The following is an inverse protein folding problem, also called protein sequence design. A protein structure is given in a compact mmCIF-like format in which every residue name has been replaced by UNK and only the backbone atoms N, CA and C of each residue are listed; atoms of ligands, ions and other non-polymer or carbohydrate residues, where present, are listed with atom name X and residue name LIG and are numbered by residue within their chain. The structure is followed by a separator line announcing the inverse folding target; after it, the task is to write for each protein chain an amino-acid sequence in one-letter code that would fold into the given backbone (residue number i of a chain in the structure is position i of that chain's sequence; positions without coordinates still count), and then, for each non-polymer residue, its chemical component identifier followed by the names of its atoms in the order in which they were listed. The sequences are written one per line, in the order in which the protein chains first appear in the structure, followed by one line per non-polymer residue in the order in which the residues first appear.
data_IF_556868624267
#
_entry.id   IF_556868624267
#
_cell.length_a   1.000
_cell.length_b   1.000
_cell.length_c   1.000
_cell.angle_alpha   90.00
_cell.angle_beta   90.00
_cell.angle_gamma   90.00
#
_symmetry.space_group_name_H-M   'P 1'
#
loop_
_entity.id
_entity.type
_entity.pdbx_description
1 polymer ?
#
# COMPACT_ATOMS: atom_id res chain seq x y z
N UNK A 1 -61.33 -5.94 78.96
CA UNK A 1 -60.66 -5.32 78.31
C UNK A 1 -59.50 -6.27 77.71
N UNK A 2 -59.86 -6.03 76.01
CA UNK A 2 -58.65 -6.95 75.38
C UNK A 2 -58.06 -6.02 74.62
N UNK A 3 -56.81 -5.91 74.55
CA UNK A 3 -55.68 -5.42 73.84
C UNK A 3 -56.31 -6.13 72.18
N UNK A 4 -55.93 -5.11 71.42
CA UNK A 4 -55.46 -5.48 70.00
C UNK A 4 -54.11 -5.04 69.94
N UNK A 5 -53.30 -6.06 68.78
CA UNK A 5 -51.82 -5.89 69.03
C UNK A 5 -52.32 -5.59 67.58
N UNK A 6 -51.14 -4.46 67.51
CA UNK A 6 -50.90 -4.39 65.86
C UNK A 6 -49.41 -4.92 65.20
N UNK A 7 -49.63 -5.50 64.09
CA UNK A 7 -48.51 -6.09 63.18
C UNK A 7 -48.39 -4.96 62.30
N UNK A 8 -47.16 -4.67 62.62
CA UNK A 8 -46.22 -3.82 61.67
C UNK A 8 -45.83 -4.69 60.41
N UNK A 9 -45.91 -4.39 59.85
CA UNK A 9 -45.37 -4.98 58.13
C UNK A 9 -44.32 -4.25 57.63
N UNK A 10 -42.96 -4.88 57.92
CA UNK A 10 -41.74 -4.48 57.62
C UNK A 10 -41.44 -4.39 56.01
N UNK A 11 -41.87 -3.63 54.85
CA UNK A 11 -41.72 -4.17 53.44
C UNK A 11 -40.27 -4.20 53.27
N UNK A 12 -39.48 -4.79 52.66
CA UNK A 12 -38.13 -4.95 52.60
C UNK A 12 -38.29 -4.91 50.71
N UNK A 13 -37.44 -3.73 50.55
CA UNK A 13 -37.78 -3.10 49.05
C UNK A 13 -36.15 -3.68 48.58
N UNK A 14 -35.36 -4.80 48.20
CA UNK A 14 -34.82 -5.55 47.46
C UNK A 14 -34.23 -4.67 45.83
N UNK A 15 -33.29 -3.28 46.23
CA UNK A 15 -32.83 -2.51 45.13
C UNK A 15 -31.91 -3.22 44.41
N UNK A 16 -32.32 -4.72 43.32
CA UNK A 16 -31.03 -5.25 42.61
C UNK A 16 -30.71 -4.54 41.59
N UNK A 17 -29.52 -4.72 42.12
CA UNK A 17 -28.01 -3.19 40.86
C UNK A 17 -28.11 -3.93 39.74
N UNK A 18 -28.90 -3.81 38.94
CA UNK A 18 -28.37 -4.06 37.51
C UNK A 18 -27.26 -3.77 37.03
N UNK A 19 -25.85 -4.68 37.13
CA UNK A 19 -24.63 -4.11 36.59
C UNK A 19 -25.21 -4.06 34.85
N UNK A 20 -24.30 -2.99 34.58
CA UNK A 20 -24.50 -3.20 32.74
C UNK A 20 -23.72 -4.25 32.57
N UNK A 21 -24.52 -5.44 32.09
CA UNK A 21 -23.39 -5.77 30.79
C UNK A 21 -22.72 -5.30 30.25
N UNK A 22 -21.51 -5.35 29.67
CA UNK A 22 -20.46 -4.78 29.24
C UNK A 22 -20.22 -5.71 28.09
N UNK A 23 -20.63 -5.59 27.33
CA UNK A 23 -21.21 -6.41 25.97
C UNK A 23 -19.75 -6.59 25.46
N UNK A 24 -18.74 -7.48 25.70
CA UNK A 24 -17.63 -7.30 25.05
C UNK A 24 -18.22 -7.94 23.34
N UNK A 25 -17.62 -6.29 22.70
CA UNK A 25 -17.29 -6.16 21.34
C UNK A 25 -16.88 -7.19 20.66
N UNK A 26 -17.05 -8.28 19.89
CA UNK A 26 -15.92 -9.31 19.27
C UNK A 26 -14.96 -8.80 18.80
N UNK A 27 -13.49 -9.15 19.51
CA UNK A 27 -12.55 -8.47 18.82
C UNK A 27 -12.24 -9.15 17.57
N UNK A 28 -12.03 -8.03 16.62
CA UNK A 28 -11.70 -8.38 14.85
C UNK A 28 -11.08 -9.58 15.22
N UNK A 29 -11.10 -10.79 14.57
CA UNK A 29 -10.28 -11.67 14.26
C UNK A 29 -8.92 -11.28 13.92
N UNK A 30 -7.57 -11.23 14.20
CA UNK A 30 -6.52 -11.26 14.14
C UNK A 30 -6.29 -11.86 12.67
N UNK A 31 -5.27 -11.42 12.17
CA UNK A 31 -4.65 -11.76 10.92
C UNK A 31 -3.69 -12.81 11.39
N UNK A 32 -3.50 -14.05 10.17
CA UNK A 32 -3.06 -15.21 11.29
C UNK A 32 -1.54 -16.04 9.86
N UNK A 33 -1.06 -16.13 10.01
CA UNK A 33 0.39 -16.49 9.22
C UNK A 33 -0.12 -18.29 9.17
N UNK A 34 -0.58 -18.75 8.14
CA UNK A 34 -1.45 -19.99 7.62
C UNK A 34 0.07 -20.96 7.35
N UNK A 35 0.65 -20.45 6.33
CA UNK A 35 1.87 -21.19 5.96
C UNK A 35 3.02 -20.32 5.81
N UNK A 36 4.27 -21.01 5.67
CA UNK A 36 5.32 -20.46 4.45
C UNK A 36 5.75 -21.64 3.81
N UNK A 37 6.20 -21.16 2.56
CA UNK A 37 7.10 -21.86 1.37
C UNK A 37 8.25 -21.05 1.09
N UNK A 38 8.98 -21.55 1.96
CA UNK A 38 10.86 -21.49 1.78
C UNK A 38 11.36 -21.89 0.10
N UNK A 39 11.16 -21.17 -0.85
CA UNK A 39 11.39 -21.15 -2.44
C UNK A 39 13.01 -20.78 -2.34
N UNK A 40 13.88 -20.30 -1.47
CA UNK A 40 15.45 -20.16 -1.43
C UNK A 40 15.44 -19.55 -0.51
N UNK A 41 17.00 -19.84 -0.29
CA UNK A 41 17.65 -19.28 1.11
C UNK A 41 17.03 -17.73 1.37
N UNK A 42 16.95 -17.01 0.36
CA UNK A 42 16.06 -15.34 -0.08
C UNK A 42 15.08 -15.36 -0.51
N UNK A 43 14.50 -16.01 -0.61
CA UNK A 43 12.73 -15.68 -1.12
C UNK A 43 12.09 -16.73 -0.17
N UNK A 44 11.04 -16.03 -0.29
CA UNK A 44 10.08 -17.21 1.01
C UNK A 44 8.10 -16.65 0.27
N UNK A 45 7.77 -17.20 0.64
CA UNK A 45 5.94 -17.24 -0.11
C UNK A 45 5.17 -17.42 1.45
N UNK A 46 4.55 -16.62 1.80
CA UNK A 46 3.64 -16.63 3.22
C UNK A 46 2.17 -16.82 2.62
N UNK A 47 1.69 -17.20 3.06
CA UNK A 47 0.15 -17.26 2.79
C UNK A 47 -0.42 -16.97 4.58
N UNK A 48 -1.33 -15.80 4.76
CA UNK A 48 -1.51 -14.89 5.44
C UNK A 48 -3.04 -14.97 5.61
N UNK A 49 -4.15 -15.26 6.21
CA UNK A 49 -5.51 -15.54 6.27
C UNK A 49 -5.67 -13.88 6.74
N UNK A 50 -5.85 -12.77 6.49
CA UNK A 50 -6.22 -11.74 6.68
C UNK A 50 -8.00 -11.70 6.75
N UNK A 51 -8.27 -11.23 7.87
CA UNK A 51 -9.29 -11.00 8.82
C UNK A 51 -10.40 -10.01 7.90
N UNK A 52 -9.38 -8.63 7.95
CA UNK A 52 -10.29 -7.88 7.19
C UNK A 52 -10.63 -7.80 5.74
N UNK A 53 -10.07 -9.31 4.93
CA UNK A 53 -10.76 -9.39 3.77
C UNK A 53 -10.76 -10.45 3.42
N UNK A 54 -11.36 -11.63 4.99
CA UNK A 54 -12.08 -13.07 4.97
C UNK A 54 -11.27 -13.95 3.47
N UNK A 55 -10.32 -13.53 3.49
CA UNK A 55 -9.00 -14.50 2.92
C UNK A 55 -7.97 -14.50 2.89
N UNK A 56 -7.14 -15.69 2.27
CA UNK A 56 -5.47 -15.93 2.15
C UNK A 56 -5.23 -14.82 1.63
N UNK A 57 -4.19 -14.23 1.97
CA UNK A 57 -3.59 -13.27 0.73
C UNK A 57 -2.21 -13.81 1.00
N UNK A 58 -1.33 -14.13 -0.33
CA UNK A 58 -0.20 -14.53 -0.58
C UNK A 58 0.99 -13.39 -0.38
N UNK A 59 1.80 -12.97 0.44
CA UNK A 59 2.92 -12.29 0.44
C UNK A 59 4.24 -13.05 -0.20
N UNK A 60 4.98 -12.63 -1.02
CA UNK A 60 6.15 -12.81 -1.38
C UNK A 60 7.30 -12.13 -0.30
N UNK A 61 7.90 -12.47 -0.49
CA UNK A 61 9.55 -11.65 1.04
C UNK A 61 10.69 -12.11 0.27
N UNK A 62 11.60 -10.84 -0.07
CA UNK A 62 13.24 -11.04 -0.11
C UNK A 62 13.81 -10.84 0.24
N UNK A 63 14.46 -11.82 1.24
CA UNK A 63 15.27 -11.13 2.92
C UNK A 63 16.77 -11.78 2.42
N UNK A 64 17.55 -11.29 3.14
CA UNK A 64 19.27 -11.82 3.29
C UNK A 64 19.12 -13.51 4.10
N UNK A 65 20.25 -13.73 3.64
CA UNK A 65 20.57 -15.25 4.42
C UNK A 65 20.62 -14.90 5.78
N UNK A 66 20.23 -15.45 6.79
CA UNK A 66 20.88 -14.87 8.27
C UNK A 66 20.07 -14.43 9.01
N UNK A 67 20.10 -14.36 10.45
CA UNK A 67 19.65 -14.04 10.98
C UNK A 67 19.66 -12.02 11.10
N UNK A 68 19.24 -11.20 12.02
CA UNK A 68 19.26 -10.03 12.08
C UNK A 68 18.17 -9.18 12.10
N UNK A 69 18.09 -8.15 12.93
CA UNK A 69 16.97 -7.02 13.32
C UNK A 69 17.13 -6.15 11.85
N UNK A 70 16.17 -5.51 11.04
CA UNK A 70 16.35 -5.24 9.98
C UNK A 70 15.36 -4.71 9.69
N UNK A 71 15.36 -3.36 8.74
CA UNK A 71 14.01 -3.00 8.09
C UNK A 71 13.26 -3.39 7.12
N UNK A 72 12.21 -3.07 6.88
CA UNK A 72 10.86 -3.78 5.90
C UNK A 72 10.52 -2.72 4.87
N UNK A 73 10.95 -3.03 3.67
CA UNK A 73 10.77 -2.03 2.07
C UNK A 73 9.42 -3.12 1.77
N UNK A 74 8.16 -2.27 1.32
CA UNK A 74 6.97 -2.60 1.16
C UNK A 74 6.86 -2.32 -0.25
N UNK A 75 7.35 -3.19 -1.01
CA UNK A 75 6.96 -2.68 -2.56
C UNK A 75 5.66 -3.14 -3.46
N UNK A 76 5.07 -1.81 -3.80
CA UNK A 76 3.68 -2.74 -4.49
C UNK A 76 3.71 -2.59 -5.66
N UNK A 77 2.42 -3.63 -6.57
CA UNK A 77 2.94 -3.55 -7.64
C UNK A 77 1.81 -2.74 -8.08
N UNK A 78 2.07 -2.00 -10.05
CA UNK A 78 0.85 -2.03 -10.39
C UNK A 78 -0.31 -2.42 -10.97
N UNK A 79 -1.27 -2.17 -11.68
CA UNK A 79 -2.75 -2.05 -11.99
C UNK A 79 -2.84 -3.54 -11.77
N UNK A 80 -1.89 -4.58 -12.45
CA UNK A 80 -2.31 -5.72 -12.68
C UNK A 80 -1.41 -6.90 -11.74
N UNK A 81 -1.26 -6.63 -10.46
CA UNK A 81 -0.22 -7.55 -9.73
C UNK A 81 -0.47 -9.16 -10.18
N UNK A 82 0.76 -9.94 -10.19
CA UNK A 82 1.01 -11.31 -9.82
C UNK A 82 0.16 -11.76 -8.81
N UNK A 83 -0.25 -13.15 -9.38
CA UNK A 83 -1.20 -13.70 -8.22
C UNK A 83 -0.47 -14.57 -7.16
N UNK A 84 0.62 -15.28 -8.11
CA UNK A 84 1.49 -16.46 -7.66
C UNK A 84 3.15 -15.79 -7.32
N UNK A 85 3.63 -14.79 -8.03
CA UNK A 85 4.91 -14.18 -8.14
C UNK A 85 5.01 -12.85 -8.33
N UNK A 86 5.09 -12.17 -7.48
CA UNK A 86 5.46 -10.49 -7.90
C UNK A 86 6.07 -10.19 -9.24
N UNK A 87 5.38 -9.30 -9.72
CA UNK A 87 5.70 -8.46 -11.09
C UNK A 87 7.02 -7.87 -11.15
N UNK A 88 7.52 -7.39 -9.91
CA UNK A 88 8.87 -7.30 -9.56
C UNK A 88 9.62 -8.10 -9.57
N UNK A 89 9.29 -9.45 -9.34
CA UNK A 89 10.41 -10.40 -9.31
C UNK A 89 10.24 -11.29 -10.98
N UNK A 90 9.38 -10.74 -11.84
CA UNK A 90 9.12 -11.66 -12.53
C UNK A 90 10.06 -11.07 -13.75
N UNK A 91 9.10 -9.40 -13.84
CA UNK A 91 9.63 -8.43 -15.00
C UNK A 91 11.03 -7.85 -14.75
N UNK A 92 11.64 -7.47 -13.55
CA UNK A 92 12.92 -7.14 -13.71
C UNK A 92 13.72 -8.04 -12.89
N UNK A 93 14.83 -7.35 -12.33
CA UNK A 93 15.74 -8.13 -11.36
C UNK A 93 16.10 -7.84 -10.04
N UNK A 94 14.74 -7.32 -9.25
CA UNK A 94 14.56 -7.01 -8.09
C UNK A 94 15.31 -7.66 -7.21
N UNK A 95 15.14 -9.29 -7.09
CA UNK A 95 15.65 -10.35 -6.46
C UNK A 95 17.20 -10.37 -6.58
N UNK A 96 17.76 -10.12 -7.52
CA UNK A 96 19.25 -9.75 -7.83
C UNK A 96 19.82 -8.75 -6.77
N UNK A 97 18.80 -7.60 -7.06
CA UNK A 97 18.96 -6.27 -6.48
C UNK A 97 19.10 -6.36 -5.30
N UNK A 98 18.37 -6.84 -4.48
CA UNK A 98 18.45 -6.92 -3.42
C UNK A 98 18.80 -7.61 -2.46
N UNK A 99 19.68 -8.68 -3.33
CA UNK A 99 20.18 -9.65 -2.48
C UNK A 99 21.58 -9.56 -1.92
N UNK A 100 22.23 -8.27 -1.59
CA UNK A 100 23.60 -7.61 -0.85
C UNK A 100 23.14 -6.88 -0.41
N UNK A 101 21.54 -6.42 -0.08
CA UNK A 101 21.34 -5.69 0.94
C UNK A 101 20.51 -5.71 2.07
N UNK A 102 20.86 -5.47 3.06
CA UNK A 102 20.11 -5.26 4.61
C UNK A 102 18.63 -5.41 5.10
N UNK A 103 17.89 -5.39 3.67
CA UNK A 103 16.37 -5.46 3.98
C UNK A 103 15.72 -6.26 3.95
N UNK A 104 14.32 -6.36 4.47
CA UNK A 104 13.04 -7.32 3.83
C UNK A 104 12.38 -6.47 3.07
N UNK A 105 12.27 -7.08 1.40
CA UNK A 105 11.35 -6.82 0.71
C UNK A 105 10.01 -7.37 0.77
N UNK A 106 9.30 -6.57 0.49
CA UNK A 106 7.93 -7.13 1.69
C UNK A 106 6.54 -6.95 -0.34
N UNK A 107 6.40 -7.98 -0.85
CA UNK A 107 5.90 -7.65 -2.51
C UNK A 107 4.62 -8.53 -1.72
N UNK A 108 3.14 -7.88 -1.78
CA UNK A 108 2.14 -8.21 -1.27
C UNK A 108 1.75 -8.45 -3.14
N UNK A 109 0.85 -9.89 -3.19
CA UNK A 109 0.33 -10.50 -4.41
C UNK A 109 -0.90 -9.92 -4.09
N UNK A 110 -1.90 -9.95 -5.75
CA UNK A 110 -3.15 -9.77 -6.06
C UNK A 110 -3.53 -8.18 -5.64
N UNK A 111 -5.00 -7.70 -5.47
CA UNK A 111 -5.17 -6.78 -5.06
C UNK A 111 -5.23 -5.85 -6.66
N UNK A 112 -5.65 -6.62 -7.66
CA UNK A 112 -6.05 -6.38 -9.15
C UNK A 112 -7.01 -4.59 -8.76
N UNK A 113 -6.59 -3.35 -9.25
CA UNK A 113 -7.18 -2.43 -9.40
C UNK A 113 -7.48 -2.09 -7.80
N UNK A 114 -7.09 -2.23 -7.11
CA UNK A 114 -7.45 -2.29 -5.70
C UNK A 114 -6.76 -0.41 -4.89
N UNK A 115 -6.02 -0.10 -5.75
CA UNK A 115 -5.05 0.91 -5.49
C UNK A 115 -4.80 0.81 -3.79
N UNK A 116 -4.55 -0.20 -3.44
CA UNK A 116 -4.31 -0.94 -1.65
C UNK A 116 -4.73 0.41 -0.86
N UNK A 117 -5.85 -0.05 -1.00
CA UNK A 117 -7.41 1.19 0.22
C UNK A 117 -8.18 0.13 0.32
N UNK A 118 -8.82 0.25 1.37
CA UNK A 118 -9.84 -0.28 1.92
C UNK A 118 -11.08 0.35 1.01
N UNK A 119 -11.57 -0.15 0.31
CA UNK A 119 -13.02 0.10 -0.32
C UNK A 119 -13.81 0.27 0.61
N UNK A 120 -14.72 1.46 0.32
CA UNK A 120 -16.65 1.33 1.03
C UNK A 120 -17.31 0.24 1.31
N UNK A 121 -17.95 -0.01 -0.02
CA UNK A 121 -18.44 -1.47 -0.46
C UNK A 121 -17.46 -2.59 -0.93
N UNK A 122 -18.13 -3.79 -1.02
CA UNK A 122 -17.81 -5.03 -1.37
C UNK A 122 -17.77 -5.44 -2.86
N UNK A 123 -17.08 -5.01 -3.55
CA UNK A 123 -17.34 -5.18 -5.26
C UNK A 123 -17.36 -7.23 -5.76
N UNK A 124 -18.94 -6.69 -6.52
CA UNK A 124 -19.18 -8.33 -7.51
C UNK A 124 -17.91 -8.80 -8.12
N UNK A 125 -16.68 -8.31 -8.71
CA UNK A 125 -15.86 -8.78 -9.22
C UNK A 125 -14.63 -9.28 -8.37
N UNK A 126 -14.30 -8.06 -7.61
CA UNK A 126 -13.29 -8.16 -6.73
C UNK A 126 -13.07 -8.51 -5.28
N UNK A 127 -14.36 -8.39 -5.07
CA UNK A 127 -14.70 -9.27 -3.00
C UNK A 127 -14.48 -7.89 -2.53
N UNK A 128 -14.71 -8.19 -1.16
CA UNK A 128 -14.17 -7.29 -0.19
C UNK A 128 -12.87 -6.78 -0.09
N UNK A 129 -12.42 -5.61 -0.67
CA UNK A 129 -10.90 -4.84 -0.49
C UNK A 129 -10.74 -4.24 0.40
N UNK A 130 -9.66 -4.62 1.51
CA UNK A 130 -9.30 -3.54 2.60
C UNK A 130 -7.74 -3.60 2.98
N UNK A 131 -7.15 -3.55 1.94
CA UNK A 131 -5.76 -3.46 1.81
C UNK A 131 -4.83 -2.35 2.55
N UNK A 132 -5.76 -1.51 2.29
CA UNK A 132 -4.88 -0.50 3.53
C UNK A 132 -4.90 -1.10 5.11
N UNK A 133 -5.97 -1.51 5.69
CA UNK A 133 -6.16 -2.60 6.79
C UNK A 133 -5.00 -3.44 6.80
N UNK A 134 -4.98 -4.35 5.81
CA UNK A 134 -4.21 -5.68 5.39
C UNK A 134 -2.63 -5.22 5.47
N UNK A 135 -2.22 -4.09 5.06
CA UNK A 135 -0.77 -3.34 4.74
C UNK A 135 -0.28 -2.73 6.04
N UNK A 136 -1.34 -2.07 6.81
CA UNK A 136 -0.82 -0.90 8.33
C UNK A 136 -1.01 -1.86 9.28
N UNK A 137 -2.14 -2.48 9.17
CA UNK A 137 -2.51 -3.20 10.43
C UNK A 137 -2.04 -4.99 10.91
N UNK A 138 -2.40 -5.68 9.57
CA UNK A 138 -2.39 -6.94 9.92
C UNK A 138 -1.14 -7.46 9.31
N UNK A 139 -0.81 -6.73 8.20
CA UNK A 139 0.69 -7.85 7.55
C UNK A 139 2.43 -7.25 8.41
N UNK A 140 2.29 -5.75 9.09
CA UNK A 140 3.19 -5.56 9.80
C UNK A 140 4.04 -6.17 10.96
N UNK A 141 3.24 -6.66 11.63
CA UNK A 141 3.33 -7.54 12.93
C UNK A 141 3.78 -8.79 12.56
N UNK A 142 3.04 -9.57 11.36
CA UNK A 142 3.84 -10.87 11.20
C UNK A 142 5.19 -10.92 10.29
N UNK A 143 5.14 -9.77 9.06
CA UNK A 143 6.67 -9.78 9.16
C UNK A 143 7.89 -9.50 10.15
N UNK A 144 7.62 -8.73 11.13
CA UNK A 144 8.45 -8.36 11.69
C UNK A 144 8.93 -9.36 12.92
N UNK A 145 7.72 -10.48 12.99
CA UNK A 145 7.90 -11.79 14.04
C UNK A 145 9.04 -12.92 12.85
N UNK A 146 8.28 -12.92 12.04
CA UNK A 146 9.12 -13.89 10.70
C UNK A 146 10.31 -13.44 10.54
N UNK A 147 10.89 -12.31 9.95
CA UNK A 147 11.49 -11.91 9.47
C UNK A 147 12.75 -11.00 10.29
N UNK A 148 12.24 -10.91 11.72
CA UNK A 148 13.30 -10.15 12.85
C UNK A 148 13.06 -8.66 11.98
N UNK A 149 11.70 -7.86 11.83
CA UNK A 149 11.58 -6.88 11.73
C UNK A 149 11.92 -5.85 12.63
N UNK A 150 12.83 -4.87 12.24
CA UNK A 150 13.30 -3.52 13.20
C UNK A 150 12.02 -2.31 13.67
N UNK A 151 11.05 -2.61 12.82
CA UNK A 151 9.99 -1.60 13.05
C UNK A 151 10.10 -0.61 12.30
N UNK A 152 11.39 -0.20 11.45
CA UNK A 152 11.27 0.75 10.31
C UNK A 152 11.36 0.29 9.26
N UNK A 153 10.43 1.07 8.57
CA UNK A 153 9.52 0.60 6.90
C UNK A 153 9.55 1.78 6.29
N UNK A 154 9.83 1.45 4.76
CA UNK A 154 9.44 2.08 4.00
C UNK A 154 8.05 1.35 3.11
N UNK A 155 8.03 2.10 2.02
CA UNK A 155 6.89 1.55 1.47
C UNK A 155 7.06 2.35 -0.36
N UNK A 156 7.17 1.38 -0.84
CA UNK A 156 6.89 2.15 -2.95
C UNK A 156 6.37 1.15 -3.35
N UNK A 157 6.12 1.91 -5.09
CA UNK A 157 5.43 1.10 -5.54
C UNK A 157 5.30 1.79 -7.29
N UNK A 158 4.97 1.00 -7.92
CA UNK A 158 4.91 1.64 -9.23
C UNK A 158 3.42 2.03 -9.81
N UNK A 159 3.04 3.24 -11.01
CA UNK A 159 1.80 3.34 -11.12
C UNK A 159 0.48 2.86 -9.93
N UNK A 160 -0.55 2.47 -10.11
CA UNK A 160 -1.18 2.51 -9.11
C UNK A 160 -0.57 2.29 -8.04
N UNK A 161 0.43 1.50 -7.60
CA UNK A 161 1.26 0.97 -6.56
C UNK A 161 1.75 2.72 -5.57
N UNK A 162 2.41 3.17 -6.57
CA UNK A 162 2.95 4.19 -6.36
C UNK A 162 2.20 5.45 -6.07
N UNK A 163 1.28 5.66 -6.73
CA UNK A 163 -0.31 6.25 -5.77
C UNK A 163 -0.53 5.63 -4.26
N UNK A 164 -0.49 4.26 -4.22
CA UNK A 164 -0.95 4.18 -3.17
C UNK A 164 0.36 3.98 -2.16
N UNK A 165 1.18 4.41 -2.56
CA UNK A 165 2.68 4.26 -0.99
C UNK A 165 2.67 5.62 -0.82
N UNK A 166 2.27 6.70 -1.51
CA UNK A 166 1.59 7.95 -0.86
C UNK A 166 0.65 8.22 0.33
N UNK A 167 -0.64 7.57 -0.23
CA UNK A 167 -1.85 7.16 -0.11
C UNK A 167 -1.65 6.55 1.50
N UNK A 168 -1.32 5.85 1.58
CA UNK A 168 -0.90 4.94 3.11
C UNK A 168 0.02 5.39 3.81
N UNK A 169 1.80 6.33 3.12
CA UNK A 169 2.19 6.61 4.11
C UNK A 169 1.51 8.25 4.59
N UNK A 170 0.68 8.75 4.15
CA UNK A 170 -0.23 10.31 4.42
C UNK A 170 -1.14 9.69 5.59
N UNK A 171 -1.61 8.63 4.92
CA UNK A 171 -2.68 8.06 6.21
C UNK A 171 -2.28 7.69 7.43
N UNK A 172 -1.12 7.04 7.24
CA UNK A 172 -0.21 6.04 8.20
C UNK A 172 0.83 6.99 8.77
N UNK A 173 0.97 8.42 8.87
CA UNK A 173 2.42 8.97 9.05
C UNK A 173 3.30 8.26 9.95
N UNK A 174 3.11 7.36 11.09
CA UNK A 174 4.05 6.90 11.69
C UNK A 174 4.58 5.49 11.52
N UNK A 175 3.65 4.91 10.43
CA UNK A 175 4.34 3.80 10.03
C UNK A 175 5.59 3.42 8.89
N UNK A 176 5.89 4.57 8.30
CA UNK A 176 6.57 4.44 7.45
C UNK A 176 7.70 5.66 7.38
N UNK A 177 8.81 5.28 7.48
CA UNK A 177 10.23 6.36 7.06
C UNK A 177 10.46 7.08 6.05
N UNK A 178 10.26 6.30 4.75
CA UNK A 178 10.43 6.62 3.80
C UNK A 178 9.51 6.17 2.60
N UNK A 179 9.27 6.95 1.31
CA UNK A 179 8.59 6.66 0.36
C UNK A 179 8.68 6.88 -0.85
N UNK A 180 8.39 6.02 -1.88
CA UNK A 180 9.05 5.93 -3.31
C UNK A 180 7.45 5.87 -3.85
N UNK A 181 7.37 6.40 -5.10
CA UNK A 181 6.31 6.33 -6.79
C UNK A 181 7.53 6.73 -7.45
N UNK A 182 6.93 5.22 -8.43
CA UNK A 182 7.58 5.12 -9.53
C UNK A 182 6.71 5.03 -10.88
N UNK A 183 6.50 6.18 -11.85
CA UNK A 183 5.49 6.35 -12.50
C UNK A 183 4.22 6.65 -11.65
N UNK A 184 3.95 7.68 -11.02
CA UNK A 184 2.88 7.72 -9.81
C UNK A 184 2.33 8.74 -9.83
N UNK A 185 1.20 9.45 -9.44
CA UNK A 185 0.22 10.65 -10.03
C UNK A 185 0.02 10.71 -8.18
N UNK A 186 0.15 11.39 -7.11
CA UNK A 186 0.06 11.13 -6.08
C UNK A 186 -0.99 12.59 -5.83
N UNK A 187 -1.51 12.99 -7.01
CA UNK A 187 -2.49 14.00 -6.69
C UNK A 187 -3.82 13.63 -7.20
N UNK A 188 -4.69 13.25 -6.12
CA UNK A 188 -6.18 12.37 -6.90
C UNK A 188 -7.21 13.05 -7.65
N UNK A 189 -6.49 14.59 -7.24
CA UNK A 189 -7.58 15.36 -8.19
C UNK A 189 -7.58 15.55 -9.81
N UNK A 190 -6.02 15.16 -9.56
CA UNK A 190 -5.27 14.70 -11.42
C UNK A 190 -5.59 13.83 -12.14
N UNK A 191 -5.63 12.83 -10.95
CA UNK A 191 -5.89 11.30 -11.58
C UNK A 191 -7.40 10.70 -11.32
N UNK A 192 -8.14 10.84 -10.99
CA UNK A 192 -9.43 10.71 -10.30
C UNK A 192 -10.16 9.83 -11.80
N UNK A 193 -10.09 10.47 -12.83
CA UNK A 193 -10.68 9.87 -13.92
C UNK A 193 -10.03 8.73 -14.48
N UNK A 194 -8.99 8.84 -14.52
CA UNK A 194 -7.91 7.42 -15.06
C UNK A 194 -8.16 6.18 -13.93
N UNK A 195 -8.30 6.30 -12.72
CA UNK A 195 -7.99 5.92 -11.21
C UNK A 195 -9.44 4.91 -11.63
N UNK A 196 -11.23 5.57 -11.98
CA UNK A 196 -11.81 5.35 -12.59
C UNK A 196 -11.91 4.58 -13.86
N UNK A 197 -11.32 5.07 -14.41
CA UNK A 197 -11.53 4.36 -15.93
C UNK A 197 -10.46 3.12 -15.65
N UNK A 198 -9.89 2.87 -14.96
CA UNK A 198 -8.56 1.71 -14.77
C UNK A 198 -9.53 0.74 -14.05
N UNK A 199 -10.38 0.81 -13.15
CA UNK A 199 -11.16 0.06 -11.96
C UNK A 199 -12.59 -0.73 -13.01
N UNK A 200 -13.03 0.33 -13.63
CA UNK A 200 -13.98 0.29 -14.58
C UNK A 200 -13.53 -0.88 -15.67
N UNK A 201 -12.70 -0.24 -16.92
CA UNK A 201 -11.67 -1.59 -17.40
C UNK A 201 -11.28 -2.82 -16.78
N UNK A 202 -10.92 -3.22 -15.47
CA UNK A 202 -11.38 -4.81 -14.61
C UNK A 202 -12.37 -4.87 -14.57
N UNK A 203 -13.30 -4.51 -14.85
CA UNK A 203 -14.98 -4.99 -14.63
C UNK A 203 -15.20 -4.91 -12.66
N UNK A 204 -14.91 -3.75 -12.11
CA UNK A 204 -14.93 -3.55 -10.78
C UNK A 204 -15.74 -1.99 -10.96
N UNK A 205 -16.49 -1.71 -10.21
CA UNK A 205 -17.49 -0.68 -9.45
C UNK A 205 -16.71 0.47 -9.07
N UNK A 206 -16.20 1.46 -10.01
CA UNK A 206 -15.44 2.52 -9.26
C UNK A 206 -15.98 3.16 -7.79
N UNK A 207 -17.05 3.18 -8.17
CA UNK A 207 -17.88 3.91 -7.09
C UNK A 207 -18.13 3.10 -5.46
N UNK A 208 -17.53 1.64 -5.85
CA UNK A 208 -17.14 0.93 -4.03
C UNK A 208 -16.18 1.55 -3.49
N UNK A 209 -15.21 1.79 -4.66
CA UNK A 209 -13.78 2.36 -3.69
C UNK A 209 -14.09 3.61 -2.08
N UNK A 210 -14.34 5.11 -3.62
CA UNK A 210 -14.36 5.91 -2.22
C UNK A 210 -15.52 6.57 -2.50
N UNK A 211 -16.59 6.29 -3.50
CA UNK A 211 -17.94 6.68 -3.72
C UNK A 211 -17.76 7.15 -5.24
N UNK A 212 -18.86 8.01 -5.57
CA UNK A 212 -19.29 8.85 -6.80
C UNK A 212 -18.02 9.64 -7.00
N UNK A 213 -17.63 10.61 -7.83
CA UNK A 213 -16.40 11.57 -8.22
C UNK A 213 -16.84 12.90 -7.20
N UNK A 214 -16.07 13.38 -6.31
CA UNK A 214 -16.18 14.44 -5.54
C UNK A 214 -16.83 14.18 -4.44
N UNK A 215 -16.63 12.98 -3.69
CA UNK A 215 -17.31 12.32 -2.41
C UNK A 215 -16.04 13.03 -1.72
N UNK A 216 -16.20 13.22 -0.38
CA UNK A 216 -15.33 13.54 0.83
C UNK A 216 -14.32 12.55 0.80
N UNK A 217 -14.48 11.26 0.87
CA UNK A 217 -13.14 10.07 0.50
C UNK A 217 -12.48 10.24 0.00
N UNK A 218 -12.67 10.70 -1.43
CA UNK A 218 -11.37 11.11 -2.62
C UNK A 218 -10.35 12.43 -1.71
N UNK A 219 -10.87 13.13 -1.18
CA UNK A 219 -10.24 14.01 -0.68
C UNK A 219 -9.21 13.25 0.67
N UNK A 220 -10.05 12.64 1.36
CA UNK A 220 -9.65 12.41 2.39
C UNK A 220 -8.03 11.16 1.89
N UNK A 221 -8.22 10.78 1.28
CA UNK A 221 -7.28 9.69 0.42
C UNK A 221 -6.18 10.46 -0.57
N UNK A 222 -6.85 12.02 -0.84
CA UNK A 222 -5.86 12.56 -1.33
C UNK A 222 -4.19 12.66 -0.89
N UNK A 223 -3.24 12.72 -1.02
CA UNK A 223 -1.96 13.07 -0.89
C UNK A 223 -1.67 14.30 -0.87
N UNK A 224 -2.19 14.96 -2.17
CA UNK A 224 -1.72 16.38 -2.51
C UNK A 224 -2.72 17.72 -1.49
N UNK A 225 -3.44 16.59 -0.76
CA UNK A 225 -4.73 17.52 -0.03
C UNK A 225 -4.25 17.60 1.31
N UNK A 226 -3.22 16.40 1.56
CA UNK A 226 -2.67 15.73 3.13
C UNK A 226 -1.12 15.55 2.87
N UNK A 227 -0.33 16.74 2.37
CA UNK A 227 0.63 16.92 2.19
C UNK A 227 2.17 17.28 3.28
N UNK A 228 1.43 18.24 4.38
CA UNK A 228 1.88 18.45 5.41
C UNK A 228 2.20 16.93 6.62
N UNK A 229 1.36 15.98 6.35
CA UNK A 229 1.47 14.87 6.80
C UNK A 229 2.71 14.08 5.71
N UNK A 230 3.49 14.17 5.02
CA UNK A 230 4.67 13.59 4.51
C UNK A 230 5.79 14.42 5.10
N UNK A 231 5.92 14.98 6.07
CA UNK A 231 6.70 16.32 6.66
C UNK A 231 7.64 15.22 7.21
N UNK A 232 9.13 15.16 7.33
CA UNK A 232 10.15 14.55 8.22
C UNK A 232 10.06 13.00 7.51
N UNK A 233 9.55 12.53 6.26
CA UNK A 233 9.67 11.75 5.34
C UNK A 233 10.88 11.35 4.58
N UNK A 234 11.72 10.79 3.91
CA UNK A 234 12.57 10.82 2.96
C UNK A 234 11.44 10.03 1.74
N UNK A 235 10.96 10.95 0.71
CA UNK A 235 10.54 11.15 -0.21
C UNK A 235 11.32 11.20 -1.66
N UNK A 236 10.92 10.00 -2.35
CA UNK A 236 10.94 9.65 -3.86
C UNK A 236 10.18 9.54 -4.97
N UNK A 237 10.42 10.00 -6.21
CA UNK A 237 9.50 10.47 -7.24
C UNK A 237 10.31 10.35 -8.10
N UNK A 238 10.07 9.26 -9.00
CA UNK A 238 10.07 9.32 -10.58
C UNK A 238 9.51 9.03 -11.40
N UNK A 239 9.74 9.58 -12.68
CA UNK A 239 8.89 9.48 -14.31
C UNK A 239 9.77 9.63 -15.38
N UNK A 240 9.49 8.73 -16.39
CA UNK A 240 10.14 9.43 -17.74
C UNK A 240 8.81 10.15 -18.28
N UNK A 241 8.85 10.79 -19.69
CA UNK A 241 8.21 11.69 -20.44
C UNK A 241 7.28 11.51 -21.22
N UNK A 242 6.99 9.89 -21.23
CA UNK A 242 6.28 9.18 -22.30
C UNK A 242 6.95 9.25 -23.71
N UNK A 243 8.27 9.97 -23.45
CA UNK A 243 8.83 9.92 -25.24
C UNK A 243 9.46 8.57 -25.15
N UNK A 244 9.54 7.21 -26.39
CA UNK A 244 10.59 6.50 -26.05
C UNK A 244 11.60 7.00 -26.53
N UNK A 245 12.73 5.81 -25.57
CA UNK A 245 14.10 5.49 -25.29
C UNK A 245 14.22 4.75 -25.46
N UNK A 246 15.79 3.67 -24.94
CA UNK A 246 16.74 2.68 -25.56
C UNK A 246 15.52 1.70 -25.22
N UNK A 247 14.66 1.09 -24.05
CA UNK A 247 14.07 -0.25 -24.13
C UNK A 247 13.31 -0.19 -25.18
N UNK A 248 12.93 1.01 -25.60
CA UNK A 248 12.17 0.64 -27.32
C UNK A 248 12.85 0.47 -28.67
N UNK A 249 14.00 0.84 -28.60
CA UNK A 249 15.01 0.26 -29.52
C UNK A 249 14.97 -0.73 -30.26
N UNK A 250 14.54 -1.88 -28.83
CA UNK A 250 14.35 -3.58 -29.53
C UNK A 250 13.25 -3.73 -30.10
N UNK A 251 12.72 -4.25 -30.92
CA UNK A 251 11.52 -4.82 -31.45
C UNK A 251 10.68 -5.66 -30.62
N UNK A 252 9.67 -5.86 -30.11
CA UNK A 252 9.37 -6.94 -28.85
C UNK A 252 7.80 -6.29 -29.11
N UNK A 253 7.14 -7.81 -28.76
CA UNK A 253 5.69 -7.81 -28.81
C UNK A 253 5.08 -6.72 -28.44
N UNK A 254 5.28 -6.35 -26.70
CA UNK A 254 4.39 -5.24 -25.92
C UNK A 254 5.02 -3.75 -26.49
N UNK A 255 6.21 -3.31 -27.61
CA UNK A 255 6.48 -2.26 -28.30
C UNK A 255 5.49 -1.69 -28.51
N UNK A 256 3.98 -2.16 -29.52
CA UNK A 256 3.07 -0.98 -29.85
C UNK A 256 2.03 -0.70 -28.18
N UNK A 257 1.92 -1.28 -27.26
CA UNK A 257 1.60 -1.24 -26.07
C UNK A 257 2.58 -0.18 -25.45
N UNK A 258 3.28 -0.24 -25.26
CA UNK A 258 4.73 0.78 -24.50
C UNK A 258 4.53 2.11 -25.10
N UNK A 259 4.03 1.74 -26.32
CA UNK A 259 4.52 3.34 -27.17
C UNK A 259 3.23 4.04 -27.44
N UNK A 260 2.33 3.26 -27.57
CA UNK A 260 0.78 3.94 -27.58
C UNK A 260 -0.16 4.01 -27.05
N UNK A 261 0.26 3.48 -25.67
CA UNK A 261 -0.52 3.44 -24.48
C UNK A 261 0.65 3.90 -23.17
N UNK A 262 1.42 3.48 -22.94
CA UNK A 262 2.21 3.82 -22.19
C UNK A 262 3.07 5.13 -22.23
N UNK A 263 2.90 5.94 -23.27
CA UNK A 263 3.88 6.70 -23.87
C UNK A 263 2.74 7.76 -23.22
N UNK A 264 1.35 8.09 -23.45
CA UNK A 264 0.24 8.88 -23.15
C UNK A 264 0.30 8.84 -21.84
N UNK A 265 0.24 7.57 -20.97
CA UNK A 265 0.08 7.73 -19.78
C UNK A 265 1.13 8.11 -19.45
N UNK A 266 2.78 7.58 -19.21
CA UNK A 266 3.74 8.35 -18.50
C UNK A 266 3.75 9.97 -18.48
N UNK A 267 3.64 10.35 -19.80
CA UNK A 267 3.45 11.83 -20.07
C UNK A 267 2.49 12.35 -19.08
N UNK A 268 1.29 12.07 -19.04
CA UNK A 268 0.32 12.44 -17.75
C UNK A 268 0.55 12.12 -16.62
N UNK A 269 1.75 10.89 -16.09
CA UNK A 269 2.10 10.94 -14.53
C UNK A 269 3.45 12.43 -14.45
N UNK A 270 3.96 12.50 -15.63
CA UNK A 270 4.71 13.32 -15.55
C UNK A 270 4.30 15.09 -14.88
N UNK A 271 3.36 15.52 -16.24
CA UNK A 271 2.71 16.30 -15.54
C UNK A 271 2.02 16.33 -14.15
N UNK A 272 1.75 15.52 -13.69
CA UNK A 272 1.26 15.27 -12.05
C UNK A 272 2.00 15.26 -11.36
N UNK A 273 3.33 14.74 -11.37
CA UNK A 273 4.45 15.02 -10.74
C UNK A 273 5.11 15.85 -10.63
N UNK A 274 4.70 16.77 -11.70
CA UNK A 274 4.92 18.16 -11.75
C UNK A 274 4.28 19.15 -10.71
N UNK A 275 3.15 18.91 -10.81
CA UNK A 275 2.11 19.44 -9.88
C UNK A 275 2.54 19.06 -8.54
N UNK A 276 1.87 17.87 -7.98
CA UNK A 276 2.66 17.46 -6.74
C UNK A 276 3.95 17.71 -6.02
N UNK A 277 4.87 17.91 -6.69
CA UNK A 277 6.13 18.57 -6.66
C UNK A 277 6.03 20.24 -5.94
N UNK A 278 5.12 20.91 -6.84
CA UNK A 278 5.04 22.67 -6.51
C UNK A 278 4.63 22.60 -5.14
N UNK A 279 3.40 21.27 -4.84
CA UNK A 279 2.83 21.31 -3.86
C UNK A 279 3.71 20.75 -2.62
N UNK A 280 4.33 20.31 -2.60
CA UNK A 280 5.79 20.17 -1.74
C UNK A 280 6.79 20.59 -1.40
N UNK A 281 6.82 21.84 -2.38
CA UNK A 281 7.68 22.86 -2.52
C UNK A 281 7.13 23.94 -1.68
N UNK A 282 5.63 24.27 -2.03
CA UNK A 282 4.94 24.82 -1.15
C UNK A 282 4.69 24.84 0.10
N UNK A 283 5.00 23.78 0.58
CA UNK A 283 4.87 23.43 1.91
C UNK A 283 6.00 23.33 2.60
N UNK A 284 7.36 23.64 1.71
CA UNK A 284 8.70 23.53 2.34
C UNK A 284 8.86 21.84 2.88
N UNK A 285 8.47 20.97 2.25
CA UNK A 285 8.92 19.47 2.10
C UNK A 285 9.75 19.02 1.35
N UNK A 286 11.03 18.45 1.40
CA UNK A 286 11.85 18.21 0.43
C UNK A 286 11.63 16.95 0.08
N UNK A 287 11.76 16.70 -1.51
CA UNK A 287 11.79 15.23 -1.76
C UNK A 287 12.73 15.07 -3.21
N UNK A 288 13.38 13.64 -3.17
CA UNK A 288 13.87 13.85 -4.61
C UNK A 288 13.12 13.24 -5.55
N UNK A 289 13.50 14.06 -6.87
CA UNK A 289 12.42 13.59 -8.08
C UNK A 289 13.29 13.26 -9.17
N UNK A 290 13.52 12.34 -9.39
CA UNK A 290 14.21 12.05 -10.88
C UNK A 290 13.25 11.69 -12.24
N UNK A 291 13.53 12.73 -12.86
CA UNK A 291 12.70 12.84 -14.23
C UNK A 291 13.57 12.46 -15.19
N UNK A 292 13.43 11.26 -15.95
CA UNK A 292 14.27 11.21 -17.08
C UNK A 292 13.79 11.38 -18.47
N UNK A 293 14.66 11.79 -19.28
CA UNK A 293 13.80 12.88 -20.58
C UNK A 293 13.20 11.57 -21.44
N UNK A 294 13.47 10.75 -21.73
CA UNK A 294 12.70 9.90 -22.38
C UNK A 294 12.22 8.80 -21.30
N UNK A 295 11.06 7.50 -21.41
CA UNK A 295 10.88 6.61 -21.22
C UNK A 295 9.23 6.41 -21.15
N UNK A 296 8.72 4.98 -21.24
CA UNK A 296 7.30 4.86 -21.23
C UNK A 296 6.83 4.16 -20.25
N UNK A 297 6.00 3.96 -19.80
CA UNK A 297 4.87 3.12 -18.53
C UNK A 297 5.43 1.78 -18.75
N UNK A 298 6.48 1.58 -18.68
CA UNK A 298 6.77 0.25 -19.11
C UNK A 298 7.95 -0.53 -18.34
N UNK A 299 7.74 -1.77 -17.79
CA UNK A 299 8.36 -2.75 -16.70
C UNK A 299 9.81 -2.08 -16.70
N UNK A 300 10.73 -1.89 -18.04
CA UNK A 300 12.19 -1.93 -18.45
C UNK A 300 12.61 -0.17 -17.32
N UNK A 301 11.58 0.58 -17.75
CA UNK A 301 12.15 1.87 -17.04
C UNK A 301 11.55 1.81 -15.27
N UNK A 302 10.69 0.80 -15.36
CA UNK A 302 10.42 0.88 -13.53
C UNK A 302 11.51 0.09 -12.64
N UNK A 303 12.52 -1.37 -13.57
CA UNK A 303 13.55 -1.77 -13.10
C UNK A 303 14.60 -0.39 -12.99
N UNK A 304 14.73 0.28 -13.80
CA UNK A 304 15.78 1.20 -13.60
C UNK A 304 15.37 2.17 -12.87
N UNK A 305 14.41 2.59 -12.17
CA UNK A 305 13.64 3.85 -11.48
C UNK A 305 14.34 3.33 -9.91
N UNK A 306 14.14 1.39 -9.83
CA UNK A 306 13.87 1.21 -8.45
C UNK A 306 15.57 1.27 -8.33
N UNK A 307 16.45 0.48 -9.39
CA UNK A 307 17.97 0.96 -8.91
C UNK A 307 17.97 2.44 -8.72
N UNK A 308 17.54 3.05 -9.25
CA UNK A 308 18.18 4.93 -8.93
C UNK A 308 17.57 5.26 -7.47
N UNK A 309 16.22 4.78 -7.38
CA UNK A 309 15.80 4.79 -6.07
C UNK A 309 16.94 4.71 -4.57
N UNK A 310 17.58 3.56 -5.10
CA UNK A 310 17.98 3.05 -3.37
C UNK A 310 18.59 4.02 -3.17
N UNK A 311 19.85 4.45 -3.38
CA UNK A 311 20.60 5.93 -3.29
C UNK A 311 20.07 6.68 -1.99
N UNK A 312 18.95 7.11 -1.84
CA UNK A 312 17.88 7.75 -1.28
C UNK A 312 17.29 6.97 -0.16
N UNK A 313 16.48 5.83 -0.66
CA UNK A 313 16.09 4.76 0.52
C UNK A 313 16.88 4.18 1.14
N UNK A 314 17.65 3.19 0.58
CA UNK A 314 18.34 2.61 1.73
C UNK A 314 18.86 3.40 3.17
N UNK A 315 19.77 4.50 2.68
CA UNK A 315 19.90 5.47 4.07
C UNK A 315 18.86 5.73 5.04
N UNK A 316 17.77 6.06 4.50
CA UNK A 316 16.64 6.37 5.23
C UNK A 316 15.94 4.97 6.15
N UNK A 317 16.22 4.08 5.37
CA UNK A 317 16.01 2.65 6.17
C UNK A 317 17.00 2.24 6.91
N UNK A 318 18.62 2.83 6.83
CA UNK A 318 19.90 2.34 7.59
C UNK A 318 20.37 0.96 7.06
N UNK A 319 20.11 0.82 5.53
CA UNK A 319 20.53 -0.30 4.95
C UNK A 319 21.36 0.34 3.79
N UNK A 320 22.95 -0.30 3.83
CA UNK A 320 23.27 0.07 2.79
C UNK A 320 23.26 -0.63 1.16
#
# INVERSE_FOLDING_TARGET
MRQKAVAVLVLAVALGVMAPLVGRTPRAAAARLVSIDEQSPTRSALFIESAAMDRVIQVQVLHPAGGGARPSYYLLDGLDPGQQQSTWTNATDAESFFAGKDVNVVLPLGGQASYYTDWQDDDPRFGRYRWETFLTRELPPIIDATFAGNGVNAIGGLSMGGIAAYVLAARNPDLYRAVAGYSACPDLGMAQGAIMFSIANRGGDPGNMWGPPGSPAWAEHDPARMVDRLRGKTLYLSTGTGIPGPHEAEIKPQLPENIFFGGPIEAGVDACTTAFEQRLRAANIPARIDRNPVGTHSWSYWGDMLHASWPTLGPALGSQ
#
